data_IF_275980677200
#
_entry.id   IF_275980677200
#
_cell.length_a   1.000
_cell.length_b   1.000
_cell.length_c   1.000
_cell.angle_alpha   90.00
_cell.angle_beta   90.00
_cell.angle_gamma   90.00
#
_symmetry.space_group_name_H-M   'P 1'
#
loop_
_entity.id
_entity.type
_entity.pdbx_description
1 polymer ?
#
# COMPACT_ATOMS: atom_id res chain seq x y z
N UNK A 1 15.78 18.48 -4.22
CA UNK A 1 15.20 19.91 -3.95
C UNK A 1 13.74 18.90 -3.14
N UNK A 2 13.20 19.59 -2.51
CA UNK A 2 12.12 19.27 -1.59
C UNK A 2 11.10 19.76 -2.09
N UNK A 3 9.74 18.91 -2.51
CA UNK A 3 8.84 19.23 -3.40
C UNK A 3 7.37 19.75 -2.25
N UNK A 4 6.82 20.61 -2.33
CA UNK A 4 5.84 21.13 -1.49
C UNK A 4 4.74 20.11 -2.27
N UNK A 5 3.74 19.43 -1.15
CA UNK A 5 2.65 18.70 -1.07
C UNK A 5 1.26 19.83 -0.12
N UNK A 6 0.60 20.51 -0.76
CA UNK A 6 -0.43 20.95 -0.19
C UNK A 6 -1.14 20.08 0.60
N UNK A 7 -1.87 19.83 2.04
CA UNK A 7 -2.67 19.56 2.63
C UNK A 7 -3.81 20.44 3.54
N UNK A 8 -5.02 19.92 3.28
CA UNK A 8 -6.59 20.42 3.75
C UNK A 8 -6.80 19.87 5.26
N UNK A 9 -6.67 20.18 6.38
CA UNK A 9 -6.96 19.89 7.61
C UNK A 9 -8.89 19.85 7.28
N UNK A 10 -9.31 18.28 7.69
CA UNK A 10 -10.92 18.41 7.53
C UNK A 10 -11.01 18.23 8.91
N UNK A 11 -10.09 17.54 9.71
CA UNK A 11 -10.59 17.40 11.30
C UNK A 11 -9.10 17.93 12.21
N UNK A 12 -9.53 19.12 12.84
CA UNK A 12 -8.51 19.86 13.32
C UNK A 12 -7.73 19.37 14.28
N UNK A 13 -8.35 18.38 14.93
CA UNK A 13 -8.37 17.90 16.09
C UNK A 13 -7.45 16.68 16.27
N UNK A 14 -6.67 16.54 15.03
CA UNK A 14 -6.39 15.27 14.27
C UNK A 14 -4.53 15.90 14.16
N UNK A 15 -3.62 15.13 14.52
CA UNK A 15 -2.18 15.56 13.95
C UNK A 15 -2.17 15.65 12.22
N UNK A 16 -1.17 16.35 11.91
CA UNK A 16 -1.32 16.31 10.42
C UNK A 16 -0.13 14.97 10.54
N UNK A 17 -0.13 14.25 8.79
CA UNK A 17 0.74 13.63 8.90
C UNK A 17 2.05 13.81 8.95
N UNK A 18 3.69 13.07 9.57
CA UNK A 18 4.67 13.32 9.62
C UNK A 18 5.49 11.83 10.23
N UNK A 19 6.62 12.02 9.14
CA UNK A 19 7.46 11.25 9.41
C UNK A 19 8.03 11.08 10.65
N UNK A 20 8.10 9.95 11.09
CA UNK A 20 8.24 9.29 12.87
C UNK A 20 9.90 10.00 12.89
N UNK A 21 10.97 9.35 11.99
CA UNK A 21 12.14 9.59 12.11
C UNK A 21 12.59 9.58 10.74
N UNK A 22 14.03 10.90 10.79
CA UNK A 22 14.25 11.39 9.54
C UNK A 22 14.92 10.08 8.41
N UNK A 23 14.47 10.09 7.42
CA UNK A 23 14.60 9.31 6.32
C UNK A 23 13.54 8.19 5.73
N UNK A 24 12.18 7.90 6.66
CA UNK A 24 11.21 7.70 6.83
C UNK A 24 10.54 7.77 5.27
N UNK A 25 10.12 6.86 4.77
CA UNK A 25 9.69 7.11 3.28
C UNK A 25 7.81 7.17 3.55
N UNK A 26 7.25 6.68 4.48
CA UNK A 26 5.46 6.94 4.83
C UNK A 26 5.42 7.40 5.73
N UNK A 27 4.51 8.14 5.76
CA UNK A 27 3.89 9.27 6.35
C UNK A 27 2.74 8.65 7.27
N UNK A 28 2.33 8.80 8.74
CA UNK A 28 1.27 7.79 8.90
C UNK A 28 -0.08 8.59 8.88
N UNK A 29 -0.91 7.63 8.51
CA UNK A 29 -2.20 8.03 8.51
C UNK A 29 -3.29 7.54 9.53
N UNK A 30 -3.66 8.60 10.31
CA UNK A 30 -4.74 7.90 11.29
C UNK A 30 -6.34 8.08 11.18
N UNK A 31 -7.21 7.54 11.66
CA UNK A 31 -8.67 7.14 11.73
C UNK A 31 -8.91 8.37 12.30
N UNK A 32 -10.35 8.60 11.42
CA UNK A 32 -10.85 10.12 12.11
C UNK A 32 -11.86 9.51 13.34
N UNK A 33 -12.64 7.88 12.98
CA UNK A 33 -13.31 7.60 13.81
C UNK A 33 -12.89 6.33 14.38
N UNK A 34 -13.52 5.84 15.76
CA UNK A 34 -13.09 4.26 16.10
C UNK A 34 -14.07 3.72 15.42
N UNK A 35 -13.36 2.50 15.22
CA UNK A 35 -14.22 1.19 14.62
C UNK A 35 -14.00 -0.16 15.10
N UNK A 36 -14.75 -1.10 15.19
CA UNK A 36 -14.32 -2.58 15.34
C UNK A 36 -14.97 -2.92 14.07
N UNK A 37 -13.98 -4.13 13.19
CA UNK A 37 -13.69 -5.31 12.41
C UNK A 37 -13.87 -6.57 12.91
N UNK A 38 -14.96 -6.90 12.82
CA UNK A 38 -14.75 -8.55 12.67
C UNK A 38 -13.76 -9.26 11.74
N UNK A 39 -13.70 -10.78 11.85
CA UNK A 39 -12.68 -11.43 11.07
C UNK A 39 -13.28 -11.54 9.95
N UNK A 40 -12.84 -10.50 9.00
CA UNK A 40 -12.51 -10.84 7.40
C UNK A 40 -13.50 -9.49 7.24
N UNK A 41 -13.99 -8.72 7.67
CA UNK A 41 -14.82 -7.95 7.63
C UNK A 41 -13.43 -6.14 7.09
N UNK A 42 -14.46 -5.45 6.47
CA UNK A 42 -13.86 -4.15 6.00
C UNK A 42 -15.00 -3.49 6.00
N UNK A 43 -14.24 -2.18 6.01
CA UNK A 43 -14.39 -0.76 6.07
C UNK A 43 -13.62 0.45 5.56
N UNK A 44 -14.48 1.40 5.18
CA UNK A 44 -13.71 2.76 4.50
C UNK A 44 -13.58 3.48 5.88
N UNK A 45 -12.30 4.19 5.59
CA UNK A 45 -12.02 4.68 6.92
C UNK A 45 -11.18 5.97 6.42
N UNK A 46 -11.60 7.10 7.15
CA UNK A 46 -11.95 8.22 6.98
C UNK A 46 -10.52 8.93 7.55
N UNK A 47 -9.67 9.29 7.12
CA UNK A 47 -7.97 9.82 7.61
C UNK A 47 -8.27 11.60 7.97
N UNK A 48 -9.60 12.43 7.73
CA UNK A 48 -9.21 13.44 8.19
C UNK A 48 -8.32 14.43 7.36
N UNK A 49 -7.95 14.27 6.55
CA UNK A 49 -6.90 15.44 5.28
C UNK A 49 -7.61 14.95 4.05
N UNK A 50 -7.30 16.00 3.23
CA UNK A 50 -7.16 16.25 1.82
C UNK A 50 -5.73 16.49 1.27
N UNK A 51 -5.40 16.26 0.31
CA UNK A 51 -4.37 16.41 -0.41
C UNK A 51 -3.59 17.14 -1.39
N UNK A 52 -3.53 18.06 -2.45
CA UNK A 52 -3.03 18.13 -3.63
C UNK A 52 -1.90 18.05 -4.25
N UNK A 53 -1.67 16.78 -4.73
CA UNK A 53 -0.57 16.47 -5.11
C UNK A 53 0.10 17.40 -6.72
N UNK A 54 1.54 17.65 -6.70
CA UNK A 54 1.69 18.29 -8.57
C UNK A 54 1.71 17.23 -9.25
N UNK A 55 1.53 17.92 -10.28
CA UNK A 55 1.69 17.04 -11.41
C UNK A 55 3.15 15.48 -11.01
N UNK A 56 2.99 14.48 -12.16
CA UNK A 56 4.19 13.75 -11.68
C UNK A 56 4.83 12.93 -10.77
N UNK A 57 3.83 13.38 -9.73
CA UNK A 57 3.49 12.70 -8.42
C UNK A 57 2.45 11.78 -7.95
N UNK A 58 2.42 10.90 -7.27
CA UNK A 58 1.31 10.22 -6.75
C UNK A 58 1.29 9.72 -5.63
N UNK A 59 0.27 9.63 -4.59
CA UNK A 59 0.32 8.76 -3.21
C UNK A 59 -0.23 7.74 -3.38
N UNK A 60 0.66 6.91 -2.42
CA UNK A 60 0.29 5.47 -2.29
C UNK A 60 0.24 5.33 -0.81
N UNK A 61 -1.01 4.69 -0.70
CA UNK A 61 -1.61 4.03 0.84
C UNK A 61 -0.82 2.78 1.01
N UNK A 62 -0.11 2.50 2.09
CA UNK A 62 0.29 1.47 2.08
C UNK A 62 -0.12 0.70 3.83
N UNK A 63 0.20 -0.50 3.83
CA UNK A 63 -0.51 -1.52 5.38
C UNK A 63 0.72 -0.87 6.27
N UNK A 64 0.58 -1.07 7.80
CA UNK A 64 1.63 -0.65 8.32
C UNK A 64 2.08 -2.13 9.21
N UNK A 65 3.57 -2.61 8.92
CA UNK A 65 3.91 -3.93 9.12
C UNK A 65 3.49 -4.06 10.31
N UNK A 66 3.34 -3.38 11.44
CA UNK A 66 2.89 -3.77 13.04
C UNK A 66 1.59 -3.87 13.09
N UNK A 67 0.56 -3.33 12.60
CA UNK A 67 -0.63 -3.94 12.68
C UNK A 67 -1.14 -5.37 11.58
N UNK A 68 -0.22 -5.53 10.65
CA UNK A 68 -0.54 -6.54 9.50
C UNK A 68 -0.04 -7.87 10.45
N UNK A 69 1.05 -7.96 11.29
CA UNK A 69 1.78 -8.60 11.95
C UNK A 69 1.08 -9.23 13.25
N UNK A 70 0.68 -7.99 14.16
CA UNK A 70 -0.29 -8.34 15.27
C UNK A 70 -1.56 -8.43 15.24
N UNK A 71 -2.33 -7.90 14.11
CA UNK A 71 -3.67 -7.96 13.89
C UNK A 71 -4.04 -8.48 13.45
N UNK A 72 -3.72 -8.72 12.09
CA UNK A 72 -4.29 -9.34 10.61
C UNK A 72 -4.47 -8.18 10.03
N UNK A 73 -4.46 -7.01 10.86
CA UNK A 73 -5.14 -5.34 9.82
C UNK A 73 -4.55 -5.01 8.76
N UNK A 74 -4.91 -4.52 7.30
CA UNK A 74 -4.14 -4.69 6.03
C UNK A 74 -5.29 -3.36 5.48
N UNK A 75 -4.57 -3.02 4.54
CA UNK A 75 -5.42 -1.89 3.43
C UNK A 75 -5.91 -3.06 2.07
N UNK A 76 -6.79 -3.40 2.13
CA UNK A 76 -7.18 -4.16 1.15
C UNK A 76 -6.74 -3.95 -0.39
N UNK A 77 -6.92 -2.99 -0.41
CA UNK A 77 -6.42 -2.82 -2.18
C UNK A 77 -5.11 -2.11 -2.56
N UNK A 78 -4.31 -2.58 -1.11
CA UNK A 78 -2.68 -1.94 -1.34
C UNK A 78 -1.99 -2.22 -2.74
N UNK A 79 -1.36 -1.16 -3.10
CA UNK A 79 -1.28 0.45 -2.29
C UNK A 79 -2.05 1.08 -2.90
N UNK A 80 -2.80 1.98 -2.24
CA UNK A 80 -4.23 2.53 -2.50
C UNK A 80 -3.33 3.70 -3.21
N UNK A 81 -3.90 4.05 -4.35
CA UNK A 81 -3.48 5.25 -5.95
C UNK A 81 -4.25 6.72 -4.98
N UNK A 82 -3.91 7.58 -4.86
CA UNK A 82 -4.05 8.93 -4.78
C UNK A 82 -3.35 9.50 -5.92
N UNK A 83 -4.13 9.73 -7.23
CA UNK A 83 -3.98 10.45 -8.05
C UNK A 83 -3.35 12.32 -7.84
N UNK A 84 -3.04 12.39 -8.67
CA UNK A 84 -2.34 14.27 -8.94
C UNK A 84 -4.09 14.92 -8.88
N UNK A 85 -4.82 14.93 -9.53
CA UNK A 85 -6.29 15.13 -9.65
C UNK A 85 -7.25 15.13 -8.33
N UNK A 86 -6.59 14.10 -7.85
CA UNK A 86 -7.63 13.93 -6.65
C UNK A 86 -7.61 15.06 -5.36
N UNK A 87 -9.11 15.36 -4.86
CA UNK A 87 -9.56 16.35 -3.43
C UNK A 87 -10.10 15.87 -3.20
N UNK A 88 -10.57 14.66 -2.46
CA UNK A 88 -11.41 14.29 -1.97
C UNK A 88 -10.73 13.66 -0.28
N UNK A 89 -11.75 13.65 0.80
CA UNK A 89 -10.72 13.36 1.96
C UNK A 89 -10.21 11.54 1.82
N UNK A 90 -8.84 11.59 2.05
CA UNK A 90 -7.99 10.08 2.08
C UNK A 90 -9.05 9.44 2.73
N UNK A 91 -9.10 8.13 2.44
CA UNK A 91 -9.81 7.44 3.20
C UNK A 91 -8.98 5.57 2.77
N UNK A 92 -8.86 5.09 3.91
CA UNK A 92 -8.31 3.86 4.21
C UNK A 92 -9.27 2.67 3.92
N UNK A 93 -9.25 1.98 2.50
CA UNK A 93 -9.72 0.42 2.68
C UNK A 93 -9.41 0.01 3.70
N UNK A 94 -9.23 -0.81 5.13
CA UNK A 94 -9.20 -1.37 5.70
C UNK A 94 -9.54 -3.10 5.56
N UNK A 95 -8.80 -3.98 6.44
CA UNK A 95 -9.78 -5.38 6.10
C UNK A 95 -9.12 -6.03 7.55
N UNK A 96 -9.88 -6.69 8.36
CA UNK A 96 -9.03 -7.50 9.32
C UNK A 96 -8.98 -8.71 8.50
N UNK A 97 -7.78 -9.44 8.22
CA UNK A 97 -7.39 -10.82 7.45
C UNK A 97 -7.48 -11.78 9.08
N UNK A 98 -7.75 -11.50 10.00
CA UNK A 98 -7.71 -12.74 10.97
C UNK A 98 -9.07 -13.69 11.05
N UNK A 99 -8.48 -14.67 11.43
CA UNK A 99 -9.96 -15.77 10.99
C UNK A 99 -10.62 -15.77 12.28
N UNK A 100 -10.43 -15.29 13.41
CA UNK A 100 -10.92 -15.83 14.62
C UNK A 100 -11.04 -14.53 16.04
N UNK A 101 -10.24 -13.23 15.76
CA UNK A 101 -10.43 -12.07 16.20
C UNK A 101 -11.01 -11.19 15.65
N UNK A 102 -11.39 -9.98 16.64
CA UNK A 102 -12.07 -8.94 16.29
C UNK A 102 -10.48 -7.64 16.36
N UNK A 103 -10.53 -6.87 15.25
CA UNK A 103 -9.71 -5.59 15.95
C UNK A 103 -10.45 -4.19 15.67
N UNK A 104 -10.27 -3.82 16.96
CA UNK A 104 -10.82 -2.50 17.35
C UNK A 104 -9.72 -1.33 17.11
N UNK A 105 -9.96 -0.10 16.49
CA UNK A 105 -9.34 0.95 16.39
C UNK A 105 -9.60 2.00 16.64
N UNK A 106 -9.33 2.94 17.97
CA UNK A 106 -10.05 4.17 18.38
C UNK A 106 -9.54 4.98 17.33
N UNK A 107 -10.17 6.48 17.30
CA UNK A 107 -10.05 7.69 16.84
C UNK A 107 -8.06 8.18 17.09
N UNK A 108 -7.98 8.36 16.04
CA UNK A 108 -6.02 9.07 16.27
C UNK A 108 -5.40 7.75 16.12
N UNK A 109 -5.54 6.24 15.98
CA UNK A 109 -4.64 5.02 15.82
C UNK A 109 -3.90 5.10 14.32
N UNK A 110 -2.95 4.86 14.14
CA UNK A 110 -1.90 5.10 13.02
C UNK A 110 -2.71 3.77 12.18
N UNK A 111 -3.53 3.47 11.22
CA UNK A 111 -3.91 2.61 10.23
C UNK A 111 -3.08 2.55 9.32
N UNK A 112 -2.50 3.25 8.55
CA UNK A 112 -1.89 3.22 7.65
C UNK A 112 -0.32 4.16 7.14
N UNK A 113 0.03 4.43 6.03
CA UNK A 113 0.76 4.97 5.59
C UNK A 113 0.86 5.35 4.12
N UNK A 114 0.96 7.12 3.65
CA UNK A 114 1.19 7.81 2.81
C UNK A 114 2.56 7.89 2.55
N UNK A 115 3.36 6.97 1.00
CA UNK A 115 3.72 7.80 0.50
C UNK A 115 3.98 8.00 -0.82
N UNK A 116 4.69 8.83 -0.70
CA UNK A 116 4.94 10.09 -2.18
C UNK A 116 5.71 9.73 -3.19
N UNK A 117 5.71 9.46 -4.54
CA UNK A 117 6.15 8.81 -5.31
C UNK A 117 6.40 9.88 -6.56
N UNK A 118 7.44 10.14 -6.97
CA UNK A 118 7.74 10.69 -8.71
C UNK A 118 7.40 9.61 -9.51
N UNK A 119 5.93 9.87 -10.31
CA UNK A 119 6.16 8.78 -11.65
C UNK A 119 6.53 9.30 -12.57
N UNK A 120 6.99 8.65 -14.03
CA UNK A 120 7.15 9.14 -15.67
C UNK A 120 5.61 9.69 -16.40
N UNK A 121 5.51 10.28 -17.17
CA UNK A 121 3.88 9.96 -18.08
C UNK A 121 4.67 9.59 -18.78
N UNK A 122 4.09 8.47 -19.39
CA UNK A 122 4.13 7.22 -20.75
C UNK A 122 2.79 7.59 -21.57
N UNK A 123 3.42 7.26 -22.58
CA UNK A 123 2.38 7.23 -23.76
C UNK A 123 2.71 5.68 -23.90
N UNK A 124 0.76 5.03 -24.31
CA UNK A 124 1.13 3.78 -25.01
C UNK A 124 1.18 3.86 -26.66
N UNK A 125 1.90 3.24 -27.00
CA UNK A 125 2.21 3.51 -28.48
C UNK A 125 1.88 1.68 -28.98
N UNK A 126 0.90 1.32 -29.28
CA UNK A 126 0.37 0.31 -30.20
C UNK A 126 1.02 -0.38 -31.52
N UNK A 127 1.41 -1.59 -31.06
CA UNK A 127 2.61 -2.08 -31.96
C UNK A 127 1.66 -3.96 -32.35
N UNK A 128 2.12 -3.89 -33.40
CA UNK A 128 1.78 -5.48 -34.19
C UNK A 128 2.31 -6.56 -33.06
N UNK A 129 3.64 -6.33 -33.21
CA UNK A 129 4.97 -7.56 -32.42
C UNK A 129 5.44 -6.75 -31.44
N UNK A 130 6.11 -7.32 -30.58
CA UNK A 130 6.56 -6.41 -29.18
C UNK A 130 8.32 -7.11 -29.68
N UNK A 131 9.31 -6.16 -29.36
CA UNK A 131 10.88 -6.74 -29.12
C UNK A 131 10.90 -7.50 -28.71
N UNK A 132 11.94 -8.84 -29.58
CA UNK A 132 12.00 -9.82 -28.48
C UNK A 132 12.65 -9.77 -27.10
N UNK A 133 12.90 -10.81 -25.68
CA UNK A 133 13.25 -10.59 -24.75
C UNK A 133 14.20 -11.44 -24.32
N UNK A 134 14.83 -11.97 -23.65
CA UNK A 134 15.56 -12.91 -23.13
C UNK A 134 14.34 -14.19 -22.25
N UNK A 135 13.55 -13.14 -21.79
CA UNK A 135 13.02 -13.82 -20.65
C UNK A 135 11.66 -14.10 -21.89
N UNK A 136 11.42 -13.59 -22.74
CA UNK A 136 10.21 -13.67 -23.56
C UNK A 136 8.63 -13.98 -22.84
N UNK A 137 7.97 -14.91 -23.16
CA UNK A 137 6.94 -15.43 -22.12
C UNK A 137 6.74 -16.55 -21.37
N UNK A 138 8.04 -16.25 -20.85
CA UNK A 138 8.86 -17.02 -19.53
C UNK A 138 7.54 -15.84 -18.58
N UNK A 139 6.73 -16.65 -17.48
CA UNK A 139 5.67 -15.70 -16.59
C UNK A 139 6.01 -16.42 -15.31
N UNK A 140 5.06 -17.08 -14.25
CA UNK A 140 4.91 -17.01 -13.26
C UNK A 140 6.05 -18.59 -12.90
N UNK A 141 7.01 -18.32 -11.91
CA UNK A 141 7.66 -19.54 -11.58
C UNK A 141 9.05 -19.61 -12.42
N UNK A 142 8.95 -19.08 -13.38
CA UNK A 142 10.48 -18.99 -14.64
C UNK A 142 11.73 -18.88 -13.49
N UNK A 143 11.72 -18.33 -12.66
CA UNK A 143 12.87 -17.94 -11.48
C UNK A 143 13.15 -19.03 -10.33
N UNK A 144 12.28 -19.99 -10.55
CA UNK A 144 12.39 -21.17 -9.01
C UNK A 144 11.27 -20.50 -8.12
N UNK A 145 11.34 -21.06 -7.28
CA UNK A 145 10.52 -20.81 -6.08
C UNK A 145 10.30 -22.10 -4.73
N UNK A 146 9.05 -21.73 -3.97
CA UNK A 146 9.46 -22.88 -2.78
C UNK A 146 9.21 -24.20 -3.52
N UNK A 147 9.96 -24.93 -3.15
CA UNK A 147 10.11 -26.40 -3.56
C UNK A 147 10.95 -26.91 -4.59
N UNK A 148 11.52 -25.99 -5.47
CA UNK A 148 12.33 -26.10 -6.49
C UNK A 148 13.65 -26.76 -6.26
N UNK A 149 14.18 -26.44 -4.63
CA UNK A 149 15.72 -27.27 -4.14
C UNK A 149 15.21 -28.70 -3.98
N UNK A 150 14.17 -29.15 -3.77
CA UNK A 150 13.51 -30.89 -3.92
C UNK A 150 13.84 -31.73 -4.82
N UNK A 151 13.77 -31.34 -6.05
CA UNK A 151 13.85 -31.91 -6.91
C UNK A 151 15.26 -32.11 -7.99
N UNK A 152 16.33 -31.22 -7.09
CA UNK A 152 17.91 -31.70 -7.86
C UNK A 152 18.32 -32.87 -6.97
N UNK A 153 17.72 -33.03 -5.68
CA UNK A 153 18.40 -34.49 -4.68
C UNK A 153 17.92 -35.48 -5.23
N UNK A 154 16.87 -35.71 -5.78
CA UNK A 154 16.52 -37.06 -6.23
C UNK A 154 17.29 -37.72 -7.73
N UNK A 155 17.85 -37.12 -8.11
CA UNK A 155 18.06 -37.43 -9.70
C UNK A 155 19.69 -37.99 -9.20
N UNK A 156 20.39 -37.76 -8.25
CA UNK A 156 21.57 -37.49 -7.38
C UNK A 156 21.70 -38.83 -6.94
N UNK A 157 20.80 -39.86 -6.84
CA UNK A 157 21.23 -41.15 -5.82
C UNK A 157 21.06 -42.15 -6.44
N UNK A 158 20.61 -42.15 -8.19
CA UNK A 158 20.25 -43.09 -9.17
C UNK A 158 22.30 -43.26 -10.24
N UNK A 159 23.00 -43.21 -9.93
CA UNK A 159 24.31 -43.28 -10.46
C UNK A 159 25.38 -44.25 -9.55
#
# INVERSE_FOLDING_TARGET
MTKEVLIQRLDPDLPLPSYEYPGDAGLDLRARHGFTLGPGERCLIPTGISIALPAGLVGLIHPRSGLAIKFGFTVLNSPGTIDAGFRGEIAVIGVNSDTSSSITIERGDRIAQLVIQQIPTIELVEVSVLPGSVRSERGFGSSGGVGSAVQDQSERIET
#
